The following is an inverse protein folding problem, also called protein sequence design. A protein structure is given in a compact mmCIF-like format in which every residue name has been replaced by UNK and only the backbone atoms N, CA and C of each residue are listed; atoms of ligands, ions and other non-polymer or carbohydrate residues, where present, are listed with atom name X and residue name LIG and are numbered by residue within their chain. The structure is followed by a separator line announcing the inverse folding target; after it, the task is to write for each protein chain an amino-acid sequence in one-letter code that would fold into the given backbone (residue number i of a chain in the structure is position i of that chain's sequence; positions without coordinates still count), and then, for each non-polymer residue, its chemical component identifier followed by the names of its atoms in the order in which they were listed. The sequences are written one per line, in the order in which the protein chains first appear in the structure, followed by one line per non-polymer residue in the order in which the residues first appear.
data_IF_548525029218
#
_entry.id   IF_548525029218
#
_cell.length_a   1.000
_cell.length_b   1.000
_cell.length_c   1.000
_cell.angle_alpha   90.00
_cell.angle_beta   90.00
_cell.angle_gamma   90.00
#
_symmetry.space_group_name_H-M   'P 1'
#
loop_
_entity.id
_entity.type
_entity.pdbx_description
1 polymer ?
#
# COMPACT_ATOMS: atom_id res chain seq x y z
N UNK A 1 -5.86 -0.33 -6.62
CA UNK A 1 -5.57 0.13 -7.54
C UNK A 1 -7.27 0.25 -8.45
N UNK A 2 -7.14 -0.70 -8.52
CA UNK A 2 -8.53 -0.83 -10.08
C UNK A 2 -9.83 -0.54 -8.86
N UNK A 3 -10.18 -1.09 -7.64
CA UNK A 3 -11.23 -0.91 -6.62
C UNK A 3 -11.17 0.46 -6.76
N UNK A 4 -10.46 1.55 -6.40
CA UNK A 4 -10.45 2.75 -5.78
C UNK A 4 -10.73 3.27 -6.81
N UNK A 5 -10.21 3.21 -8.28
CA UNK A 5 -10.79 3.97 -9.46
C UNK A 5 -11.66 3.80 -9.86
N UNK A 6 -12.77 2.39 -10.17
CA UNK A 6 -13.57 1.77 -10.28
C UNK A 6 -14.85 2.62 -9.26
N UNK A 7 -14.41 2.72 -8.17
CA UNK A 7 -15.59 3.54 -7.35
C UNK A 7 -15.12 4.99 -7.64
N UNK A 8 -14.42 5.55 -8.27
CA UNK A 8 -14.74 6.50 -9.15
C UNK A 8 -14.22 7.96 -8.30
N UNK A 9 -12.41 7.28 -7.38
CA UNK A 9 -11.83 8.22 -7.18
C UNK A 9 -10.51 8.32 -8.04
N UNK A 10 -9.43 9.26 -8.05
CA UNK A 10 -8.92 10.15 -9.27
C UNK A 10 -7.83 9.57 -8.21
N UNK A 11 -6.53 8.55 -9.02
CA UNK A 11 -5.16 8.37 -8.87
C UNK A 11 -4.54 9.26 -9.52
N UNK A 12 -3.75 9.72 -8.74
CA UNK A 12 -3.17 11.15 -9.47
C UNK A 12 -1.72 10.40 -9.86
N UNK A 13 -1.13 9.54 -8.97
CA UNK A 13 -0.10 8.92 -9.56
C UNK A 13 0.01 7.72 -8.49
N UNK A 14 1.17 6.65 -9.17
CA UNK A 14 1.26 5.82 -8.04
C UNK A 14 3.05 4.84 -8.31
N UNK A 15 3.53 4.97 -7.15
CA UNK A 15 4.59 4.26 -6.76
C UNK A 15 4.71 2.87 -6.56
N UNK A 16 5.68 2.43 -7.26
CA UNK A 16 6.12 0.97 -7.46
C UNK A 16 7.13 0.03 -7.51
N UNK A 17 7.89 -0.88 -6.53
CA UNK A 17 9.18 -0.84 -7.28
C UNK A 17 9.38 -1.10 -8.46
N UNK A 18 10.87 -1.10 -8.83
CA UNK A 18 11.54 -0.84 -10.29
C UNK A 18 10.81 -2.91 -10.34
N UNK A 19 11.00 -2.47 -11.95
CA UNK A 19 10.94 -3.84 -12.37
C UNK A 19 11.70 -4.66 -12.31
N UNK A 20 11.30 -5.86 -12.10
CA UNK A 20 12.14 -7.30 -11.87
C UNK A 20 12.13 -8.40 -12.67
N UNK A 21 13.37 -9.02 -12.39
CA UNK A 21 13.59 -10.31 -13.54
C UNK A 21 13.10 -11.37 -13.08
N UNK A 22 12.12 -11.80 -13.74
CA UNK A 22 11.37 -12.93 -13.45
C UNK A 22 10.76 -13.81 -14.79
N UNK A 23 10.28 -14.92 -14.27
CA UNK A 23 9.79 -16.08 -15.81
C UNK A 23 11.10 -16.89 -16.14
N UNK A 24 10.81 -17.53 -16.50
CA UNK A 24 11.95 -18.53 -17.51
C UNK A 24 12.74 -17.47 -19.02
N UNK A 25 13.75 -17.66 -18.77
CA UNK A 25 14.37 -16.33 -19.40
C UNK A 25 14.95 -15.09 -18.23
N UNK A 26 14.54 -14.91 -17.06
CA UNK A 26 14.79 -13.62 -17.00
C UNK A 26 14.59 -12.33 -17.21
N UNK A 27 13.32 -11.99 -18.32
CA UNK A 27 12.44 -11.02 -18.38
C UNK A 27 12.09 -9.90 -17.37
N UNK A 28 12.87 -8.73 -17.59
CA UNK A 28 12.24 -7.58 -16.94
C UNK A 28 10.65 -7.59 -16.89
N UNK A 29 9.62 -7.56 -15.65
CA UNK A 29 8.29 -7.78 -15.79
C UNK A 29 7.61 -6.31 -15.11
N UNK A 30 7.07 -5.69 -14.87
CA UNK A 30 6.47 -4.55 -14.53
C UNK A 30 6.00 -5.13 -13.81
N UNK A 31 5.20 -4.83 -12.53
CA UNK A 31 4.23 -4.92 -11.66
C UNK A 31 3.03 -4.89 -12.09
N UNK A 32 2.16 -5.44 -11.44
CA UNK A 32 0.73 -5.24 -11.75
C UNK A 32 0.26 -3.62 -11.58
N UNK A 33 0.55 -3.36 -10.55
CA UNK A 33 0.41 -1.86 -10.20
C UNK A 33 0.94 -0.83 -11.42
N UNK A 34 1.97 -1.10 -12.00
CA UNK A 34 2.48 -0.37 -12.83
C UNK A 34 1.66 -0.92 -13.86
N UNK A 35 1.50 -2.04 -14.83
CA UNK A 35 0.68 -2.03 -15.67
C UNK A 35 -0.76 -1.73 -15.77
N UNK A 36 -1.43 -1.47 -14.95
CA UNK A 36 -2.44 -1.26 -14.33
C UNK A 36 -2.35 0.65 -14.82
N UNK A 37 -1.35 1.38 -13.89
CA UNK A 37 -1.18 2.95 -14.42
C UNK A 37 -1.00 3.14 -15.74
N UNK A 38 -0.27 2.34 -16.48
CA UNK A 38 -0.30 2.84 -17.83
C UNK A 38 -0.92 2.64 -18.34
N UNK A 39 -1.69 1.16 -18.83
CA UNK A 39 -2.89 1.15 -19.24
C UNK A 39 -4.18 2.53 -18.56
N UNK A 40 -3.95 2.76 -17.68
CA UNK A 40 -4.82 4.34 -17.15
C UNK A 40 -4.54 5.67 -17.45
N UNK A 41 -3.25 5.56 -17.97
CA UNK A 41 -2.77 7.19 -18.22
C UNK A 41 -1.94 7.50 -16.79
N UNK A 42 -1.86 7.16 -15.48
CA UNK A 42 -1.88 7.05 -14.58
C UNK A 42 0.27 7.55 -13.98
N UNK A 43 0.47 8.18 -13.66
CA UNK A 43 2.04 8.83 -13.69
C UNK A 43 2.74 7.61 -12.40
N UNK A 44 3.80 6.87 -12.97
CA UNK A 44 4.46 5.92 -12.62
C UNK A 44 5.86 6.46 -11.69
N UNK A 45 6.20 6.11 -10.83
CA UNK A 45 7.38 6.54 -10.02
C UNK A 45 8.12 4.53 -9.58
N UNK A 46 9.14 4.49 -9.61
CA UNK A 46 9.95 3.54 -9.81
C UNK A 46 10.65 3.74 -8.91
N UNK A 47 11.16 4.22 -7.53
CA UNK A 47 12.73 4.71 -6.63
C UNK A 47 12.74 3.19 -6.23
N UNK A 48 14.01 2.99 -6.11
CA UNK A 48 14.74 1.92 -5.24
C UNK A 48 14.99 1.43 -4.19
N UNK A 49 14.38 3.51 -3.50
CA UNK A 49 14.27 3.79 -2.32
C UNK A 49 13.35 5.05 -2.09
N UNK A 50 13.26 5.43 -1.09
CA UNK A 50 12.78 6.79 -0.29
C UNK A 50 13.60 7.63 0.61
N UNK A 51 14.67 6.90 0.77
CA UNK A 51 15.85 7.31 1.69
C UNK A 51 16.51 8.36 0.82
N UNK A 52 16.26 9.56 1.02
CA UNK A 52 17.00 10.64 0.62
C UNK A 52 18.57 10.54 1.41
N UNK A 53 18.85 10.40 2.34
CA UNK A 53 20.02 10.00 2.92
C UNK A 53 20.73 8.79 2.59
N UNK A 54 20.24 8.07 1.28
CA UNK A 54 20.96 6.85 0.54
C UNK A 54 22.39 6.87 0.85
N UNK A 55 23.39 5.66 1.01
CA UNK A 55 24.39 5.81 0.72
C UNK A 55 25.13 6.00 -1.24
N UNK A 56 24.33 5.80 -1.77
CA UNK A 56 24.32 5.66 -2.93
C UNK A 56 23.85 6.79 -3.48
N UNK A 57 24.74 7.53 -4.16
CA UNK A 57 23.73 8.80 -5.33
C UNK A 57 22.84 8.64 -6.13
N UNK A 58 22.85 7.53 -6.81
CA UNK A 58 21.87 7.18 -7.81
C UNK A 58 20.29 6.96 -7.04
N UNK A 59 20.55 6.35 -5.92
CA UNK A 59 19.16 5.81 -5.01
C UNK A 59 18.53 7.25 -4.42
N UNK A 60 20.07 8.10 -3.98
CA UNK A 60 19.50 9.18 -3.08
C UNK A 60 18.73 10.04 -4.34
N UNK A 61 19.78 10.38 -5.54
CA UNK A 61 18.76 11.38 -6.41
C UNK A 61 17.34 10.74 -7.17
N UNK A 62 16.77 9.43 -6.77
CA UNK A 62 15.95 8.73 -6.95
C UNK A 62 14.68 9.12 -6.05
N UNK A 63 15.38 9.19 -4.97
CA UNK A 63 14.66 9.28 -3.81
C UNK A 63 14.18 11.00 -3.66
N UNK A 64 14.92 11.71 -4.15
CA UNK A 64 14.86 13.03 -4.06
C UNK A 64 13.72 13.37 -4.97
N UNK A 65 14.19 12.84 -6.38
CA UNK A 65 13.20 13.10 -7.48
C UNK A 65 11.40 12.72 -7.00
N UNK A 66 11.64 11.63 -6.21
CA UNK A 66 9.83 10.89 -6.08
C UNK A 66 9.53 11.76 -5.06
N UNK A 67 10.49 12.48 -3.39
CA UNK A 67 10.43 13.60 -2.99
C UNK A 67 9.47 14.64 -3.68
N UNK A 68 10.17 15.12 -4.79
CA UNK A 68 9.93 16.48 -5.13
C UNK A 68 8.47 16.29 -5.87
N UNK A 69 8.38 15.32 -6.89
CA UNK A 69 7.06 15.31 -7.32
C UNK A 69 5.99 14.77 -6.89
N UNK A 70 6.10 14.17 -4.80
CA UNK A 70 4.96 13.93 -4.17
C UNK A 70 4.54 15.41 -3.74
N UNK A 71 5.56 16.36 -3.50
CA UNK A 71 5.64 17.43 -2.70
C UNK A 71 4.91 18.13 -3.69
N UNK A 72 4.85 18.23 -4.96
CA UNK A 72 4.22 19.26 -6.49
C UNK A 72 2.49 18.77 -6.41
N UNK A 73 2.25 17.80 -6.32
CA UNK A 73 1.32 17.32 -6.90
C UNK A 73 0.23 17.50 -5.71
N UNK A 74 -1.32 17.40 -6.25
CA UNK A 74 -2.25 17.77 -5.11
C UNK A 74 -3.13 16.20 -5.04
N UNK A 75 -2.96 15.75 -3.67
CA UNK A 75 -4.06 14.82 -3.47
C UNK A 75 -4.37 14.47 -1.83
N UNK A 76 -5.54 13.79 -1.93
CA UNK A 76 -6.06 13.90 -0.56
C UNK A 76 -5.57 12.91 0.41
N UNK A 77 -5.16 11.66 0.35
CA UNK A 77 -4.21 10.68 1.03
C UNK A 77 -3.78 9.91 -0.24
N UNK A 78 -2.69 8.98 0.61
CA UNK A 78 -2.22 8.08 0.29
C UNK A 78 -2.33 6.64 0.67
N UNK A 79 -2.61 5.55 -0.02
CA UNK A 79 -2.66 4.36 0.01
C UNK A 79 -1.72 3.45 -0.17
N UNK A 80 -1.45 2.86 0.77
CA UNK A 80 -0.09 2.19 0.63
C UNK A 80 -0.67 0.51 0.96
N UNK A 81 0.05 -0.41 0.10
CA UNK A 81 -0.08 -1.76 0.18
C UNK A 81 0.71 -2.46 -0.02
N UNK A 82 1.53 -3.52 0.63
CA UNK A 82 2.68 -4.44 0.41
C UNK A 82 4.08 -3.64 -0.46
N UNK A 83 3.87 -2.63 -0.12
CA UNK A 83 4.78 -1.84 -1.10
C UNK A 83 6.73 -2.06 -0.93
N UNK A 84 7.10 -2.58 0.06
CA UNK A 84 7.94 -3.18 0.19
C UNK A 84 9.08 -2.34 0.37
N UNK A 85 8.77 -1.17 0.86
CA UNK A 85 9.57 0.17 0.72
C UNK A 85 9.66 0.60 2.23
N UNK A 86 10.30 0.60 2.75
CA UNK A 86 9.77 2.21 4.06
C UNK A 86 9.68 3.27 3.35
N UNK A 87 8.75 4.19 4.34
CA UNK A 87 8.18 5.17 4.07
C UNK A 87 8.89 6.22 4.94
N UNK A 88 9.60 6.99 4.58
CA UNK A 88 10.83 7.86 5.53
C UNK A 88 9.50 9.05 6.30
N UNK A 89 9.92 9.43 7.28
CA UNK A 89 8.79 10.40 8.10
C UNK A 89 8.73 11.82 6.81
N UNK A 90 9.74 12.13 6.44
CA UNK A 90 9.60 13.08 5.78
C UNK A 90 8.39 12.90 4.28
N UNK A 91 8.08 11.60 3.74
CA UNK A 91 7.19 11.10 2.81
C UNK A 91 5.95 10.85 4.00
N UNK A 92 5.77 10.58 4.66
CA UNK A 92 4.70 10.81 5.47
C UNK A 92 4.29 12.44 5.66
N UNK A 93 5.04 13.12 6.52
CA UNK A 93 4.84 14.52 6.17
C UNK A 93 4.07 15.10 5.08
N UNK A 94 4.11 14.58 4.24
CA UNK A 94 3.67 15.21 2.35
C UNK A 94 2.44 15.03 2.65
N UNK A 95 1.92 13.66 3.29
CA UNK A 95 0.44 13.28 3.09
C UNK A 95 -0.30 13.88 4.02
N UNK A 96 0.09 14.42 5.01
CA UNK A 96 0.05 15.23 6.61
C UNK A 96 -0.49 16.55 6.48
N UNK A 97 0.29 16.98 5.61
CA UNK A 97 0.28 18.68 5.26
C UNK A 97 -1.30 18.80 5.38
N UNK A 98 -1.79 20.43 5.73
CA UNK A 98 -3.18 20.64 5.83
C UNK A 98 -4.18 20.37 4.38
N UNK A 99 -5.38 19.98 4.80
CA UNK A 99 -6.16 19.95 3.75
C UNK A 99 -5.77 18.38 3.59
N UNK A 100 -5.20 17.40 4.22
CA UNK A 100 -4.92 16.27 3.79
C UNK A 100 -5.18 15.22 4.50
N UNK A 101 -5.56 13.59 5.13
CA UNK A 101 -5.79 12.79 5.09
C UNK A 101 -4.54 12.27 5.83
N UNK A 102 -3.65 11.91 5.45
CA UNK A 102 -2.49 11.24 5.81
C UNK A 102 -2.29 9.96 4.54
N UNK A 103 -1.83 8.87 5.46
CA UNK A 103 -1.07 8.06 4.84
C UNK A 103 -2.07 6.81 5.29
N UNK A 104 -2.64 5.62 4.56
CA UNK A 104 -3.20 4.78 5.00
C UNK A 104 -2.80 3.50 4.46
N UNK A 105 -2.53 2.51 5.37
CA UNK A 105 -1.92 1.06 5.08
C UNK A 105 -3.09 0.22 4.81
N UNK A 106 -2.97 -0.91 3.97
CA UNK A 106 -4.10 -1.67 4.36
C UNK A 106 -2.95 -2.96 4.36
N UNK A 107 -3.24 -3.60 5.61
CA UNK A 107 -3.10 -4.60 6.23
C UNK A 107 -3.39 -5.33 6.38
N UNK A 108 -2.89 -7.09 5.65
CA UNK A 108 -3.39 -8.27 6.18
C UNK A 108 -3.38 -8.96 7.27
N UNK A 109 -3.41 -8.29 8.47
CA UNK A 109 -4.22 -9.11 9.58
C UNK A 109 -4.97 -8.73 10.56
N UNK A 110 -5.26 -8.91 11.48
CA UNK A 110 -6.18 -8.33 12.44
C UNK A 110 -5.07 -8.03 13.78
N UNK A 111 -5.17 -6.21 13.32
CA UNK A 111 -4.08 -5.52 14.09
C UNK A 111 -4.30 -5.93 15.70
N UNK A 112 -3.27 -5.84 17.08
CA UNK A 112 -1.63 -5.31 16.65
C UNK A 112 -1.25 -7.22 16.52
N UNK A 113 -2.25 -8.34 16.08
CA UNK A 113 -1.73 -9.72 15.38
C UNK A 113 -0.49 -9.36 14.55
N UNK A 114 0.38 -9.75 14.54
CA UNK A 114 1.45 -10.28 12.56
C UNK A 114 1.68 -9.05 12.08
N UNK A 115 2.16 -8.34 13.16
CA UNK A 115 2.76 -7.09 12.66
C UNK A 115 3.75 -7.07 11.90
N UNK A 116 3.94 -6.54 10.87
CA UNK A 116 5.75 -6.49 9.78
C UNK A 116 5.07 -7.27 8.52
N UNK A 117 6.09 -8.31 8.02
CA UNK A 117 6.22 -9.16 7.17
C UNK A 117 5.69 -10.49 7.16
N UNK A 118 4.58 -10.28 6.18
CA UNK A 118 4.21 -12.54 5.58
C UNK A 118 2.84 -12.58 6.92
N UNK A 119 2.23 -11.40 6.99
CA UNK A 119 1.26 -11.49 7.85
C UNK A 119 -0.13 -13.07 7.57
N UNK A 120 0.05 -13.26 6.41
CA UNK A 120 -1.34 -14.12 5.99
C UNK A 120 -0.40 -15.69 6.25
N UNK A 121 0.81 -15.72 5.77
CA UNK A 121 1.58 -17.00 5.70
C UNK A 121 1.88 -17.33 8.07
N UNK A 122 2.42 -16.40 8.37
CA UNK A 122 2.12 -16.22 9.63
C UNK A 122 0.54 -16.75 10.64
N UNK A 123 -0.37 -16.52 9.79
CA UNK A 123 -1.68 -16.86 9.88
C UNK A 123 -2.37 -17.98 10.26
N UNK A 124 -1.90 -18.67 9.14
CA UNK A 124 -1.74 -20.05 8.42
C UNK A 124 -1.00 -21.28 9.10
N UNK A 125 -0.10 -20.72 9.39
CA UNK A 125 1.32 -21.31 10.15
C UNK A 125 0.95 -21.62 11.71
N UNK A 126 0.10 -20.59 12.03
CA UNK A 126 0.05 -20.62 13.68
C UNK A 126 -1.32 -21.21 14.13
N UNK A 127 -1.86 -22.02 13.02
CA UNK A 127 -3.16 -22.40 12.98
C UNK A 127 -4.68 -21.77 13.51
N UNK A 128 -4.37 -19.85 12.73
CA UNK A 128 -5.32 -19.27 13.53
C UNK A 128 -6.70 -19.41 12.74
N UNK A 129 -7.94 -19.68 13.24
CA UNK A 129 -9.29 -19.53 12.79
C UNK A 129 -9.95 -18.58 12.27
N UNK A 130 -9.24 -17.14 12.41
CA UNK A 130 -9.55 -16.11 11.93
C UNK A 130 -8.21 -15.14 11.63
N UNK A 131 -8.64 -14.30 10.06
CA UNK A 131 -8.04 -13.09 10.29
C UNK A 131 -8.73 -12.39 9.56
N UNK A 132 -8.15 -11.23 8.74
CA UNK A 132 -8.68 -9.93 8.04
C UNK A 132 -7.86 -9.01 7.80
N UNK A 133 -8.31 -7.61 7.55
CA UNK A 133 -7.44 -6.25 7.09
C UNK A 133 -7.45 -5.58 8.05
N UNK A 134 -6.58 -4.67 8.28
CA UNK A 134 -6.30 -3.58 9.00
C UNK A 134 -6.52 -2.48 8.17
N UNK A 135 -7.18 -1.72 7.92
CA UNK A 135 -7.14 -0.27 7.10
C UNK A 135 -6.26 0.91 8.49
N UNK A 136 -5.04 0.94 8.67
CA UNK A 136 -4.84 1.91 9.87
C UNK A 136 -3.68 2.88 8.81
N UNK A 137 -3.77 4.00 9.56
CA UNK A 137 -3.41 5.33 9.56
C UNK A 137 -1.54 4.93 9.83
N UNK A 138 -0.77 5.47 9.04
CA UNK A 138 0.58 5.55 8.92
C UNK A 138 1.75 6.25 9.58
N UNK A 139 2.33 5.75 10.73
CA UNK A 139 3.35 6.55 11.29
C UNK A 139 4.83 5.98 11.21
N UNK A 140 5.70 6.36 12.02
CA UNK A 140 7.23 6.09 11.73
C UNK A 140 7.51 4.48 12.12
N UNK A 141 5.98 4.40 12.58
CA UNK A 141 6.53 2.70 13.35
C UNK A 141 6.01 1.85 12.56
N UNK A 142 6.42 0.07 12.86
CA UNK A 142 6.12 -0.91 11.81
C UNK A 142 4.47 -1.09 12.34
N UNK A 143 3.80 -0.72 11.80
CA UNK A 143 2.17 -1.13 11.65
C UNK A 143 1.96 -0.87 13.14
N UNK A 144 2.28 -0.06 13.62
CA UNK A 144 1.92 0.69 15.14
C UNK A 144 0.61 2.13 15.49
N UNK A 145 0.13 2.64 13.76
CA UNK A 145 -0.65 3.73 13.97
C UNK A 145 -2.14 2.95 13.96
N UNK A 146 -2.97 4.01 14.40
CA UNK A 146 -4.20 3.94 14.47
C UNK A 146 -4.97 3.08 13.66
N UNK A 147 -5.77 2.03 13.97
CA UNK A 147 -6.72 1.25 13.11
C UNK A 147 -7.93 1.97 12.73
N UNK A 148 -8.16 2.29 11.42
CA UNK A 148 -9.65 2.92 10.90
C UNK A 148 -10.59 1.69 10.92
N UNK A 149 -10.45 0.93 10.13
CA UNK A 149 -11.19 -0.08 10.05
C UNK A 149 -10.58 -1.40 10.31
N UNK A 150 -10.76 -2.51 10.49
CA UNK A 150 -11.17 -3.84 10.55
C UNK A 150 -12.26 -4.50 9.88
N UNK A 151 -11.50 -5.53 9.36
CA UNK A 151 -12.27 -6.55 8.29
C UNK A 151 -12.25 -7.76 8.61
N UNK A 152 -13.14 -8.98 9.23
CA UNK A 152 -12.52 -9.95 9.65
C UNK A 152 -12.60 -11.10 8.52
N UNK A 153 -12.52 -11.98 8.45
CA UNK A 153 -12.60 -13.26 7.68
C UNK A 153 -12.27 -14.61 8.39
N UNK A 154 -13.01 -16.06 8.27
CA UNK A 154 -12.38 -16.74 8.75
C UNK A 154 -11.52 -17.40 7.56
N UNK A 155 -10.52 -18.54 8.37
CA UNK A 155 -9.36 -19.11 7.55
C UNK A 155 -10.59 -21.01 7.43
N UNK A 156 -10.56 -21.37 6.19
CA UNK A 156 -10.79 -22.56 6.06
C UNK A 156 -9.57 -23.42 6.54
N UNK A 157 -9.86 -24.62 6.30
CA UNK A 157 -9.27 -26.09 7.33
C UNK A 157 -8.39 -26.33 5.89
N UNK A 158 -8.55 -25.96 5.09
CA UNK A 158 -7.57 -26.85 3.56
C UNK A 158 -7.06 -25.41 2.95
N UNK A 159 -7.52 -23.83 3.69
CA UNK A 159 -6.65 -22.78 3.13
C UNK A 159 -5.22 -22.72 2.98
N UNK A 160 -4.86 -22.27 1.91
CA UNK A 160 -3.85 -21.83 1.62
C UNK A 160 -3.54 -20.60 1.34
N UNK A 161 -2.13 -20.50 1.59
CA UNK A 161 -1.39 -18.69 1.30
C UNK A 161 -2.08 -17.86 0.10
N UNK A 162 -2.31 -18.75 -0.72
CA UNK A 162 -2.54 -18.26 -2.09
C UNK A 162 -3.72 -17.68 -2.56
N UNK A 163 -5.00 -18.60 -1.70
CA UNK A 163 -6.42 -18.76 -1.66
C UNK A 163 -6.58 -17.80 -0.62
N UNK A 164 -5.92 -17.54 0.90
CA UNK A 164 -6.24 -16.73 1.73
C UNK A 164 -5.49 -15.31 0.99
N UNK A 165 -4.47 -15.10 0.36
CA UNK A 165 -4.10 -14.16 -0.05
C UNK A 165 -4.83 -13.03 -0.77
N UNK A 166 -5.70 -13.93 -1.92
CA UNK A 166 -6.99 -13.66 -2.84
C UNK A 166 -7.93 -12.71 -2.23
N UNK A 167 -8.86 -13.66 -1.27
CA UNK A 167 -9.75 -13.35 -0.33
C UNK A 167 -9.68 -12.37 0.39
N UNK A 168 -8.04 -11.97 0.92
CA UNK A 168 -7.84 -10.87 1.87
C UNK A 168 -7.80 -9.94 0.91
N UNK A 169 -6.66 -9.53 -0.84
CA UNK A 169 -6.85 -8.96 -1.26
C UNK A 169 -8.03 -8.03 -1.84
N UNK A 170 -9.22 -8.99 -1.82
CA UNK A 170 -10.30 -8.44 -1.87
C UNK A 170 -11.10 -8.04 -1.37
N UNK A 171 -10.89 -8.39 0.07
CA UNK A 171 -11.87 -7.32 1.57
C UNK A 171 -10.91 -6.43 1.70
N UNK A 172 -9.60 -6.23 1.55
CA UNK A 172 -8.73 -5.12 1.75
C UNK A 172 -9.07 -3.67 0.63
N UNK A 173 -9.53 -4.25 -0.48
CA UNK A 173 -9.78 -3.32 -1.64
C UNK A 173 -11.40 -3.06 -1.82
N UNK A 174 -12.19 -3.41 -0.89
CA UNK A 174 -13.93 -3.37 -0.52
C UNK A 174 -13.60 -2.16 0.85
N UNK A 175 -12.43 -2.64 1.46
CA UNK A 175 -11.89 -1.84 2.84
C UNK A 175 -11.80 -0.82 2.39
N UNK A 176 -10.71 -0.90 2.18
CA UNK A 176 -9.76 1.46 1.38
C UNK A 176 -11.00 1.91 1.17
N UNK A 177 -11.56 1.29 -0.01
CA UNK A 177 -13.00 2.31 -0.58
C UNK A 177 -14.03 3.03 0.19
N UNK A 178 -14.54 2.15 1.31
CA UNK A 178 -15.12 2.52 1.90
C UNK A 178 -14.55 4.01 3.16
N UNK A 179 -12.97 3.44 3.27
CA UNK A 179 -12.72 4.64 4.36
C UNK A 179 -12.34 5.86 3.46
N UNK A 180 -12.08 5.81 2.23
CA UNK A 180 -12.05 6.76 1.17
C UNK A 180 -13.05 7.91 0.78
N UNK A 181 -14.48 6.63 0.76
CA UNK A 181 -15.75 7.28 0.62
C UNK A 181 -16.15 8.33 1.43
N UNK A 182 -15.74 7.36 2.68
CA UNK A 182 -16.14 8.05 4.27
C UNK A 182 -15.11 9.36 4.40
N UNK A 183 -14.04 9.62 3.84
CA UNK A 183 -13.20 10.72 4.25
C UNK A 183 -13.65 11.84 3.19
N UNK A 184 -14.31 11.42 2.14
CA UNK A 184 -15.08 12.27 1.28
C UNK A 184 -16.25 13.32 1.69
N UNK A 185 -17.25 12.27 2.70
CA UNK A 185 -18.51 12.83 2.98
C UNK A 185 -18.10 13.35 4.34
N UNK A 186 -16.59 14.06 4.80
CA UNK A 186 -16.60 15.03 6.04
C UNK A 186 -15.82 16.01 5.14
N UNK A 187 -15.56 16.01 4.13
CA UNK A 187 -15.61 17.15 3.34
C UNK A 187 -16.76 18.43 2.56
N UNK A 188 -18.05 17.41 2.49
CA UNK A 188 -18.97 18.22 2.36
C UNK A 188 -19.82 19.09 3.63
#
# INVERSE_FOLDING_TARGET
MRAIHVAGHDIVMALTQPDRRAGRGMHLQASPVKEFALENGIPVLQPETLRRNSGDPQKQAQAQAAYEYLSSIEFDAMVVVAYGLILPQEILDISEKSGRHGSFNIHASLLPRWRGAAPIQRAIESGDLKTGVCIMQMDAGLDTGDTVLVADIEIACDENSSSLHDRLAKLGSESIVQVLNDLQKCKE
#
